data_IF_594810457858
#
_entry.id   IF_594810457858
#
_cell.length_a   1.000
_cell.length_b   1.000
_cell.length_c   1.000
_cell.angle_alpha   90.00
_cell.angle_beta   90.00
_cell.angle_gamma   90.00
#
_symmetry.space_group_name_H-M   'P 1'
#
loop_
_entity.id
_entity.type
_entity.pdbx_description
1 polymer ?
#
# COMPACT_ATOMS: atom_id res chain seq x y z
N UNK A 1 -9.03 -71.23 11.07
CA UNK A 1 -8.79 -72.35 12.00
C UNK A 1 -8.10 -73.34 10.98
N UNK A 2 -6.82 -74.16 11.45
CA UNK A 2 -5.96 -74.69 10.76
C UNK A 2 -4.96 -74.29 9.76
N UNK A 3 -3.44 -74.41 9.45
CA UNK A 3 -2.80 -75.32 9.87
C UNK A 3 -1.02 -74.97 10.31
N UNK A 4 -0.69 -75.15 10.98
CA UNK A 4 1.06 -74.76 11.64
C UNK A 4 1.59 -75.30 10.82
N UNK A 5 3.10 -74.85 10.49
CA UNK A 5 3.94 -75.52 10.36
C UNK A 5 5.45 -74.70 10.64
N UNK A 6 5.92 -75.00 11.16
CA UNK A 6 7.14 -75.41 12.05
C UNK A 6 8.58 -75.52 11.23
N UNK A 7 9.57 -74.89 10.97
CA UNK A 7 10.87 -75.44 11.00
C UNK A 7 11.73 -74.07 10.92
N UNK A 8 12.64 -73.98 12.03
CA UNK A 8 13.85 -74.52 11.61
C UNK A 8 15.33 -73.97 11.11
N UNK A 9 16.04 -73.69 11.39
CA UNK A 9 17.80 -73.48 11.21
C UNK A 9 18.12 -72.79 10.14
N UNK A 10 18.49 -71.50 10.11
CA UNK A 10 20.74 -71.73 9.96
C UNK A 10 21.11 -70.89 10.76
N UNK A 11 22.19 -71.10 11.49
CA UNK A 11 23.48 -70.27 11.84
C UNK A 11 23.97 -69.64 10.69
N UNK A 12 24.42 -68.33 10.80
CA UNK A 12 25.20 -67.51 10.21
C UNK A 12 25.99 -67.17 10.87
N UNK A 13 27.42 -67.08 11.32
CA UNK A 13 28.17 -66.27 11.67
C UNK A 13 28.92 -65.04 10.54
N UNK A 14 28.62 -63.86 10.63
CA UNK A 14 28.94 -63.11 9.49
C UNK A 14 29.71 -62.37 10.86
N UNK A 15 30.60 -62.62 10.09
CA UNK A 15 32.27 -61.02 10.47
C UNK A 15 31.89 -59.91 10.54
N UNK A 16 32.84 -59.04 11.71
CA UNK A 16 33.06 -57.99 12.00
C UNK A 16 33.53 -57.52 11.14
N UNK A 17 33.09 -56.23 10.06
CA UNK A 17 34.04 -55.11 9.91
C UNK A 17 33.50 -53.94 10.04
N UNK A 18 33.81 -53.16 11.02
CA UNK A 18 33.55 -52.16 11.68
C UNK A 18 34.63 -50.91 10.68
N UNK A 19 33.66 -50.84 9.38
CA UNK A 19 33.91 -49.43 8.70
C UNK A 19 33.54 -48.42 9.41
N UNK A 20 34.73 -47.98 10.19
CA UNK A 20 34.40 -45.96 11.40
C UNK A 20 34.78 -45.64 9.78
N UNK A 21 33.30 -45.26 9.05
CA UNK A 21 32.53 -44.32 7.95
C UNK A 21 33.15 -43.02 9.09
N UNK A 22 34.27 -42.78 8.75
CA UNK A 22 34.44 -41.46 9.02
C UNK A 22 33.28 -40.42 8.61
N UNK A 23 32.01 -40.51 9.12
CA UNK A 23 31.64 -39.10 9.02
C UNK A 23 31.80 -37.72 9.21
N UNK A 24 32.65 -37.07 7.89
CA UNK A 24 32.62 -35.92 7.59
C UNK A 24 31.67 -35.52 8.21
N UNK A 25 31.82 -34.22 9.69
CA UNK A 25 31.15 -33.54 10.16
C UNK A 25 31.54 -32.35 9.08
N UNK A 26 30.65 -32.55 8.06
CA UNK A 26 29.92 -31.73 7.14
C UNK A 26 29.35 -30.34 7.82
N UNK A 27 30.42 -29.18 8.23
CA UNK A 27 29.50 -28.40 8.53
C UNK A 27 28.90 -27.41 7.32
N UNK A 28 27.43 -27.98 7.48
CA UNK A 28 26.40 -27.31 6.96
C UNK A 28 27.04 -25.68 6.97
N UNK A 29 27.60 -25.36 5.82
CA UNK A 29 27.37 -23.96 5.97
C UNK A 29 26.19 -22.77 6.12
N UNK A 30 25.83 -22.73 7.12
CA UNK A 30 25.10 -21.79 7.35
C UNK A 30 25.48 -20.30 7.07
N UNK A 31 26.07 -20.22 6.05
CA UNK A 31 26.22 -18.67 5.72
C UNK A 31 25.56 -18.86 4.72
N UNK A 32 25.11 -19.49 4.03
CA UNK A 32 24.26 -19.15 3.13
C UNK A 32 22.52 -19.02 3.67
N UNK A 33 22.13 -19.20 4.13
CA UNK A 33 20.69 -18.58 5.20
C UNK A 33 20.71 -17.49 6.15
N UNK A 34 21.83 -16.83 6.65
CA UNK A 34 21.66 -15.23 7.25
C UNK A 34 21.00 -14.59 5.89
N UNK A 35 21.78 -14.84 4.91
CA UNK A 35 21.25 -13.58 3.81
C UNK A 35 19.87 -13.52 2.98
N UNK A 36 19.53 -14.55 3.22
CA UNK A 36 18.21 -15.24 3.14
C UNK A 36 16.91 -15.00 3.76
N UNK A 37 17.37 -14.47 5.13
CA UNK A 37 16.77 -14.56 6.39
C UNK A 37 16.26 -12.77 6.63
N UNK A 38 17.57 -12.40 5.90
CA UNK A 38 18.12 -10.71 6.09
C UNK A 38 16.93 -9.96 5.08
N UNK A 39 16.90 -11.09 3.79
CA UNK A 39 16.08 -10.48 2.76
C UNK A 39 14.28 -10.30 3.24
N UNK A 40 14.37 -11.36 3.33
CA UNK A 40 12.95 -11.77 4.32
C UNK A 40 12.16 -11.09 5.41
N UNK A 41 13.15 -10.76 6.16
CA UNK A 41 12.93 -9.52 7.43
C UNK A 41 12.83 -8.28 7.16
N UNK A 42 13.40 -7.72 6.20
CA UNK A 42 13.39 -6.62 5.05
C UNK A 42 11.86 -6.30 4.14
N UNK A 43 12.01 -7.22 3.95
CA UNK A 43 10.54 -7.55 3.24
C UNK A 43 9.42 -7.50 4.34
N UNK A 44 9.25 -8.24 5.24
CA UNK A 44 8.41 -8.43 6.51
C UNK A 44 8.43 -6.61 6.95
N UNK A 45 8.96 -6.41 7.21
CA UNK A 45 9.34 -4.53 7.53
C UNK A 45 8.55 -3.77 6.83
N UNK A 46 8.87 -3.74 5.70
CA UNK A 46 8.42 -2.81 4.44
C UNK A 46 6.77 -3.40 4.64
N UNK A 47 6.49 -5.10 4.65
CA UNK A 47 5.00 -5.40 4.75
C UNK A 47 4.69 -4.20 6.09
N UNK A 48 4.72 -4.43 7.49
CA UNK A 48 4.41 -3.52 8.12
C UNK A 48 4.11 -2.17 8.18
N UNK A 49 5.47 -1.80 7.40
CA UNK A 49 5.59 0.18 7.03
C UNK A 49 4.15 0.37 6.40
N UNK A 50 4.14 -0.44 4.78
CA UNK A 50 3.16 -0.39 4.18
C UNK A 50 1.58 -0.22 5.31
N UNK A 51 1.53 -1.25 5.71
CA UNK A 51 0.74 -1.25 7.43
C UNK A 51 -0.83 -1.77 6.01
N UNK A 52 -1.82 -1.00 7.32
CA UNK A 52 -3.46 -0.65 6.74
C UNK A 52 -3.28 0.37 6.28
N UNK A 53 -4.59 0.22 4.27
CA UNK A 53 -4.15 1.05 3.82
C UNK A 53 -5.70 2.12 3.74
N UNK A 54 -5.51 3.15 4.74
CA UNK A 54 -6.94 4.29 4.89
C UNK A 54 -6.79 5.41 4.15
N UNK A 55 -5.72 5.46 2.27
CA UNK A 55 -5.60 6.51 1.83
C UNK A 55 -5.81 6.00 0.56
N UNK A 56 -6.52 7.01 -0.50
CA UNK A 56 -6.44 6.43 -1.98
C UNK A 56 -4.84 6.90 -2.77
N UNK A 57 -4.29 6.13 -2.92
CA UNK A 57 -2.45 6.40 -3.51
C UNK A 57 -3.02 4.93 -5.03
N UNK A 58 -2.32 6.07 -6.11
CA UNK A 58 -1.65 5.14 -6.97
C UNK A 58 -0.13 4.65 -6.55
N UNK A 59 -0.13 3.27 -7.65
CA UNK A 59 1.08 1.95 -6.91
C UNK A 59 2.45 2.84 -7.56
N UNK A 60 2.63 3.77 -8.47
CA UNK A 60 3.75 4.50 -8.84
C UNK A 60 4.24 5.34 -7.76
N UNK A 61 3.05 5.86 -6.85
CA UNK A 61 3.59 7.13 -6.07
C UNK A 61 4.00 6.53 -4.67
N UNK A 62 3.31 4.81 -4.26
CA UNK A 62 3.54 4.54 -3.21
C UNK A 62 5.03 4.19 -3.62
N UNK A 63 5.27 3.18 -4.53
CA UNK A 63 6.65 2.88 -4.76
C UNK A 63 7.79 3.95 -5.05
N UNK A 64 7.68 5.42 -5.14
CA UNK A 64 8.52 6.75 -5.15
C UNK A 64 8.66 6.83 -3.96
N UNK A 65 7.49 7.01 -3.16
CA UNK A 65 7.91 7.81 -1.80
C UNK A 65 7.61 6.94 -0.29
N UNK A 66 7.07 5.87 -0.44
CA UNK A 66 6.85 4.75 0.07
C UNK A 66 8.20 3.73 0.75
N UNK A 67 8.98 3.56 -0.27
CA UNK A 67 9.82 2.78 -0.31
C UNK A 67 11.49 3.08 -0.21
N UNK A 68 12.22 2.78 0.83
CA UNK A 68 13.41 3.24 1.44
C UNK A 68 14.43 2.71 0.27
N UNK A 69 15.44 3.55 0.27
CA UNK A 69 16.68 2.60 -0.89
C UNK A 69 17.00 2.03 -0.37
N UNK A 70 17.51 2.09 1.02
CA UNK A 70 18.34 1.32 1.55
C UNK A 70 17.60 0.77 3.07
N UNK A 71 17.66 -0.74 3.79
CA UNK A 71 17.27 -0.89 4.88
C UNK A 71 17.86 -1.75 5.63
N UNK A 72 17.91 -2.06 7.40
CA UNK A 72 19.35 -2.60 7.82
C UNK A 72 18.10 -4.22 7.91
N UNK A 73 18.91 -5.08 7.52
CA UNK A 73 18.17 -6.86 8.26
C UNK A 73 19.75 -7.27 8.62
N UNK A 74 19.03 -7.11 9.99
CA UNK A 74 19.75 -7.51 11.15
C UNK A 74 20.78 -6.88 11.08
N UNK A 75 22.57 -7.27 10.68
CA UNK A 75 23.77 -6.90 10.57
C UNK A 75 24.40 -6.64 8.94
N UNK A 76 23.05 -6.64 8.03
CA UNK A 76 23.26 -6.65 6.76
C UNK A 76 22.38 -5.48 6.32
N UNK A 77 23.70 -4.85 5.44
CA UNK A 77 22.83 -4.09 4.59
C UNK A 77 21.78 -4.38 3.43
N UNK A 78 20.74 -3.40 3.47
CA UNK A 78 19.39 -4.27 2.14
C UNK A 78 19.31 -3.33 1.23
N UNK A 79 19.54 -3.32 0.24
CA UNK A 79 19.06 -2.74 -0.96
C UNK A 79 17.97 -2.81 -1.68
N UNK A 80 16.76 -1.70 -1.40
CA UNK A 80 15.79 -2.32 -1.72
C UNK A 80 15.63 -1.51 -3.37
N UNK A 81 14.88 -2.03 -3.60
CA UNK A 81 14.27 -1.04 -5.53
C UNK A 81 13.55 -1.63 -5.76
N UNK A 82 12.39 -0.77 -6.20
CA UNK A 82 11.35 -1.13 -6.63
C UNK A 82 11.33 -1.60 -8.36
N UNK A 83 10.66 -2.69 -9.20
CA UNK A 83 10.86 -3.22 -10.23
C UNK A 83 9.83 -3.12 -11.14
N UNK A 84 8.91 -3.08 -10.44
CA UNK A 84 7.42 -2.88 -11.29
C UNK A 84 6.00 -2.30 -10.38
N UNK A 85 5.22 -1.71 -10.74
CA UNK A 85 4.17 -1.06 -9.81
C UNK A 85 3.22 -0.89 -11.11
N UNK A 86 1.80 -1.26 -10.49
CA UNK A 86 0.43 -1.68 -11.26
C UNK A 86 -0.87 -1.38 -10.57
N UNK A 87 -1.81 0.02 -11.04
CA UNK A 87 -3.14 -0.22 -10.48
C UNK A 87 -3.02 1.07 -9.40
N UNK A 88 -4.05 1.07 -8.36
CA UNK A 88 -4.18 2.57 -7.58
C UNK A 88 -5.15 1.18 -6.28
N UNK A 89 -4.88 1.80 -4.97
CA UNK A 89 -5.44 1.73 -3.89
C UNK A 89 -7.15 2.66 -3.88
N UNK A 90 -7.40 1.69 -4.25
CA UNK A 90 -9.02 3.26 -4.71
C UNK A 90 -10.32 1.66 -4.67
N UNK A 91 -11.02 1.84 -3.81
CA UNK A 91 -12.20 1.25 -3.87
C UNK A 91 -12.12 -0.51 -3.88
N UNK A 92 -12.62 -1.35 -4.37
CA UNK A 92 -12.23 -2.81 -4.20
C UNK A 92 -10.88 -2.88 -5.65
N UNK A 93 -10.03 -1.55 -6.54
CA UNK A 93 -8.70 -2.14 -7.16
C UNK A 93 -8.09 -2.34 -6.09
N UNK A 94 -6.68 -3.13 -6.85
CA UNK A 94 -5.38 -3.21 -6.05
C UNK A 94 -4.01 -2.48 -6.62
N UNK A 95 -3.10 -2.14 -6.11
CA UNK A 95 -2.13 -1.65 -6.15
C UNK A 95 -1.23 -2.67 -6.11
N UNK A 96 -0.05 -3.02 -6.64
CA UNK A 96 0.84 -3.89 -6.78
C UNK A 96 2.38 -3.68 -7.23
N UNK A 97 3.38 -3.55 -5.90
CA UNK A 97 4.60 -3.18 -6.41
C UNK A 97 5.18 -4.34 -5.98
N UNK A 98 5.91 -4.75 -7.13
CA UNK A 98 7.00 -5.67 -7.47
C UNK A 98 8.51 -5.11 -6.90
N UNK A 99 9.18 -5.72 -5.87
CA UNK A 99 10.78 -5.09 -5.12
C UNK A 99 11.67 -6.34 -4.96
N UNK A 100 12.95 -5.65 -4.94
CA UNK A 100 13.47 -7.11 -5.26
C UNK A 100 14.82 -6.30 -3.87
N UNK A 101 15.19 -7.24 -3.22
CA UNK A 101 16.13 -7.01 -1.77
C UNK A 101 17.26 -7.52 -2.04
N UNK A 102 18.63 -6.79 -2.41
CA UNK A 102 19.56 -7.20 -2.39
C UNK A 102 20.62 -7.30 -1.43
N UNK A 103 20.90 -7.89 -0.56
CA UNK A 103 21.61 -8.49 0.88
C UNK A 103 23.16 -8.45 0.17
N UNK A 104 23.89 -6.83 1.38
CA UNK A 104 25.21 -7.24 0.97
C UNK A 104 25.19 -7.37 2.40
N UNK A 105 26.68 -8.71 2.48
CA UNK A 105 27.38 -9.35 3.56
C UNK A 105 28.51 -8.64 3.70
N UNK A 106 28.26 -7.93 4.99
CA UNK A 106 29.98 -7.12 5.39
C UNK A 106 30.86 -8.04 5.50
N UNK A 107 30.84 -9.39 5.27
CA UNK A 107 32.12 -10.49 4.90
C UNK A 107 32.40 -10.69 3.57
N UNK A 108 31.57 -10.44 2.50
CA UNK A 108 31.33 -11.42 1.49
C UNK A 108 32.42 -10.77 0.42
N UNK A 109 32.88 -11.22 -0.88
CA UNK A 109 33.02 -10.23 -1.71
C UNK A 109 32.06 -9.67 -2.67
N UNK A 110 32.34 -8.53 -2.98
CA UNK A 110 31.54 -7.84 -2.98
C UNK A 110 30.52 -7.79 -5.07
N UNK A 111 31.18 -9.44 -5.46
CA UNK A 111 29.99 -10.20 -6.42
C UNK A 111 29.29 -11.17 -5.92
N UNK A 112 28.86 -11.43 -4.90
CA UNK A 112 27.85 -12.35 -4.32
C UNK A 112 27.07 -11.61 -3.58
N UNK A 113 26.33 -11.02 -4.03
CA UNK A 113 25.04 -10.72 -4.15
C UNK A 113 23.77 -11.24 -3.68
N UNK A 114 23.30 -11.70 -2.77
CA UNK A 114 21.77 -12.41 -2.51
C UNK A 114 20.58 -12.31 -2.80
N UNK A 115 20.05 -12.15 -3.62
CA UNK A 115 18.79 -10.94 -4.13
C UNK A 115 17.36 -12.14 -3.80
N UNK A 116 16.38 -11.62 -3.71
CA UNK A 116 15.43 -11.79 -3.41
C UNK A 116 14.26 -11.00 -3.88
N UNK A 117 12.95 -11.31 -4.60
CA UNK A 117 12.24 -10.55 -5.01
C UNK A 117 10.20 -10.91 -4.44
N UNK A 118 9.74 -10.02 -4.25
CA UNK A 118 8.56 -10.30 -3.60
C UNK A 118 7.66 -9.00 -4.33
N UNK A 119 6.21 -9.45 -4.26
CA UNK A 119 4.96 -8.70 -5.20
C UNK A 119 4.35 -8.42 -3.64
N UNK A 120 4.43 -6.76 -3.34
CA UNK A 120 3.35 -6.53 -2.27
C UNK A 120 2.06 -6.51 -3.10
N UNK A 121 0.89 -6.79 -2.42
CA UNK A 121 -0.42 -6.06 -2.97
C UNK A 121 -1.27 -5.25 -1.89
N UNK A 122 -1.41 -4.14 -1.92
CA UNK A 122 -1.98 -2.72 -1.02
C UNK A 122 -3.15 -2.80 -2.05
N UNK A 123 -4.75 -2.88 -0.56
CA UNK A 123 -5.89 -2.57 -1.05
C UNK A 123 -6.52 -1.70 0.10
N UNK A 124 -7.14 -0.76 -0.28
CA UNK A 124 -8.36 0.21 0.28
C UNK A 124 -9.00 -0.68 1.02
N UNK A 125 -8.82 0.02 2.85
CA UNK A 125 -9.17 -0.29 3.99
C UNK A 125 -8.58 -2.29 4.08
N UNK A 126 -7.21 -2.57 3.64
CA UNK A 126 -6.99 -4.03 4.00
C UNK A 126 -5.49 -3.37 4.80
N UNK A 127 -4.71 -4.34 5.28
CA UNK A 127 -3.63 -4.46 5.56
C UNK A 127 -3.06 -5.16 4.29
N UNK A 128 -1.96 -4.76 4.03
CA UNK A 128 -0.89 -4.99 2.56
C UNK A 128 -0.79 -6.49 2.90
N UNK A 129 -0.34 -7.21 1.94
CA UNK A 129 0.08 -8.88 1.67
C UNK A 129 1.13 -8.38 1.13
N UNK A 130 2.24 -9.51 1.24
CA UNK A 130 3.17 -9.67 -0.16
C UNK A 130 3.60 -11.27 0.07
N UNK A 131 4.26 -12.00 -1.53
CA UNK A 131 4.18 -12.94 -1.68
C UNK A 131 5.80 -12.83 -2.38
N UNK A 132 6.45 -13.85 -2.30
CA UNK A 132 7.99 -14.24 -2.97
C UNK A 132 7.81 -14.33 -4.02
N UNK A 133 8.59 -13.58 -5.10
CA UNK A 133 8.49 -13.91 -6.74
C UNK A 133 9.70 -13.87 -7.26
N UNK A 134 9.73 -14.76 -8.21
CA UNK A 134 10.85 -15.00 -9.10
C UNK A 134 11.55 -13.32 -9.75
N UNK A 135 13.02 -12.95 -9.54
CA UNK A 135 13.24 -11.81 -9.43
C UNK A 135 13.06 -11.69 -10.91
N UNK A 136 12.45 -10.62 -11.68
CA UNK A 136 12.71 -10.05 -13.05
C UNK A 136 14.32 -10.13 -13.54
N UNK A 137 14.19 -10.25 -14.70
CA UNK A 137 15.58 -10.07 -14.95
C UNK A 137 15.85 -8.80 -16.05
N UNK A 138 15.99 -7.95 -15.02
CA UNK A 138 15.66 -6.44 -15.47
C UNK A 138 17.04 -5.43 -15.07
N UNK A 139 17.88 -5.44 -15.87
CA UNK A 139 19.05 -4.53 -15.79
C UNK A 139 18.79 -3.34 -15.16
N UNK A 140 18.20 -2.54 -15.64
CA UNK A 140 17.87 -1.32 -14.82
C UNK A 140 16.26 -0.79 -14.74
N UNK A 141 16.59 -1.12 -13.60
CA UNK A 141 14.78 -0.89 -13.38
C UNK A 141 13.97 0.70 -13.39
N UNK A 142 12.97 0.68 -13.96
CA UNK A 142 12.09 2.26 -14.19
C UNK A 142 11.95 2.65 -12.79
N UNK A 143 12.77 4.01 -13.06
CA UNK A 143 12.25 4.55 -11.73
C UNK A 143 11.38 5.27 -11.57
N UNK A 144 10.35 4.97 -10.23
CA UNK A 144 8.85 5.55 -10.03
C UNK A 144 8.93 7.10 -9.80
N UNK A 145 7.58 7.61 -10.53
CA UNK A 145 7.56 9.26 -10.51
C UNK A 145 6.82 9.55 -9.24
N UNK A 146 7.02 10.13 -8.49
CA UNK A 146 6.12 11.03 -7.19
C UNK A 146 5.64 12.41 -7.87
N UNK A 147 4.67 12.20 -8.63
CA UNK A 147 3.46 13.18 -9.10
C UNK A 147 2.89 13.77 -7.93
N UNK A 148 2.96 15.11 -7.57
CA UNK A 148 2.84 16.10 -6.44
C UNK A 148 1.34 15.31 -6.10
N UNK A 149 0.59 14.93 -4.97
CA UNK A 149 -0.60 14.86 -4.96
C UNK A 149 -1.52 15.96 -5.40
N UNK A 150 -2.63 15.87 -5.61
CA UNK A 150 -3.45 16.88 -6.24
C UNK A 150 -3.93 17.88 -4.96
N UNK A 151 -4.28 18.76 -4.62
CA UNK A 151 -4.58 19.97 -3.44
C UNK A 151 -5.64 20.48 -4.36
N UNK A 152 -6.86 20.70 -3.52
CA UNK A 152 -7.50 22.14 -3.47
C UNK A 152 -6.70 23.35 -3.63
N UNK A 153 -6.96 24.21 -4.91
CA UNK A 153 -6.42 25.32 -4.68
C UNK A 153 -6.86 26.52 -3.36
N UNK A 154 -5.85 27.02 -3.28
CA UNK A 154 -5.42 27.55 -1.56
C UNK A 154 -6.61 28.66 -1.31
N UNK A 155 -7.45 28.89 -2.38
CA UNK A 155 -8.30 29.89 -2.42
C UNK A 155 -9.69 29.20 -3.02
N UNK A 156 -9.27 27.71 -2.50
CA UNK A 156 -10.74 26.82 -2.55
C UNK A 156 -12.64 27.36 -2.10
N UNK A 157 -12.39 28.19 -0.39
CA UNK A 157 -13.26 28.65 0.23
C UNK A 157 -13.91 29.54 -0.59
N UNK A 158 -13.14 30.55 -0.92
CA UNK A 158 -13.44 31.85 -1.60
C UNK A 158 -13.91 31.83 -2.52
N UNK A 159 -13.73 30.80 -3.49
CA UNK A 159 -13.77 30.13 -4.92
C UNK A 159 -15.72 29.73 -5.06
N UNK A 160 -15.45 28.81 -4.13
CA UNK A 160 -16.68 28.36 -3.62
C UNK A 160 -17.73 29.05 -3.36
N UNK A 161 -17.19 29.97 -2.45
CA UNK A 161 -18.31 30.97 -1.72
C UNK A 161 -19.07 32.15 -3.60
N UNK A 162 -17.88 32.23 -4.03
CA UNK A 162 -18.28 33.20 -5.28
C UNK A 162 -18.97 32.66 -6.16
N UNK A 163 -18.89 30.84 -6.12
CA UNK A 163 -20.10 30.29 -7.36
C UNK A 163 -21.13 30.02 -6.54
N UNK A 164 -21.41 30.13 -4.94
CA UNK A 164 -22.69 29.99 -4.64
C UNK A 164 -23.11 31.09 -4.30
N UNK A 165 -22.59 32.60 -4.63
CA UNK A 165 -23.25 33.82 -4.56
C UNK A 165 -24.31 34.41 -5.74
N UNK A 166 -24.48 33.66 -6.76
CA UNK A 166 -25.11 33.91 -7.99
C UNK A 166 -25.71 32.72 -8.63
N UNK A 167 -25.62 31.18 -7.77
CA UNK A 167 -26.35 30.39 -7.92
C UNK A 167 -27.73 30.26 -7.84
N UNK A 168 -28.67 29.37 -8.28
CA UNK A 168 -29.93 29.17 -8.27
C UNK A 168 -29.84 27.30 -8.01
N UNK A 169 -30.89 27.09 -7.20
CA UNK A 169 -30.81 25.34 -7.29
C UNK A 169 -30.88 24.87 -8.83
N UNK A 170 -30.96 25.53 -9.73
CA UNK A 170 -30.93 24.60 -11.03
C UNK A 170 -29.57 24.84 -11.78
N UNK A 171 -29.02 25.86 -11.33
CA UNK A 171 -27.36 26.17 -11.57
C UNK A 171 -26.29 25.66 -10.23
N UNK A 172 -26.29 25.40 -9.13
CA UNK A 172 -25.52 25.44 -8.29
C UNK A 172 -24.61 24.20 -8.73
N UNK A 173 -24.70 22.92 -9.11
CA UNK A 173 -23.52 22.10 -9.52
C UNK A 173 -23.04 22.29 -10.88
N UNK A 174 -23.60 23.07 -11.85
CA UNK A 174 -23.00 23.72 -12.92
C UNK A 174 -21.45 24.69 -12.60
N UNK A 175 -21.94 25.33 -11.97
CA UNK A 175 -21.55 26.95 -11.13
C UNK A 175 -20.42 26.56 -10.79
N UNK A 176 -20.78 25.13 -9.29
CA UNK A 176 -19.18 25.13 -8.52
C UNK A 176 -18.67 24.32 -9.68
N UNK A 177 -18.97 23.38 -10.57
CA UNK A 177 -17.74 22.45 -11.53
C UNK A 177 -17.01 23.34 -12.10
N UNK A 178 -17.58 24.49 -12.62
CA UNK A 178 -16.54 25.42 -13.91
C UNK A 178 -15.99 25.91 -12.62
N UNK A 179 -16.10 26.28 -11.41
CA UNK A 179 -15.14 26.76 -10.62
C UNK A 179 -13.83 25.35 -10.32
N UNK A 180 -13.96 24.29 -10.40
CA UNK A 180 -12.92 23.85 -9.83
C UNK A 180 -13.36 22.42 -11.16
N UNK A 181 -12.54 22.59 -12.29
CA UNK A 181 -12.50 21.77 -13.25
C UNK A 181 -11.73 20.71 -13.37
N UNK A 182 -11.19 20.44 -12.42
CA UNK A 182 -10.40 19.45 -11.94
C UNK A 182 -10.53 18.28 -11.87
N UNK A 183 -10.58 16.98 -13.03
CA UNK A 183 -11.24 15.62 -12.98
C UNK A 183 -10.91 15.04 -11.71
N UNK A 184 -9.80 15.17 -10.60
CA UNK A 184 -9.66 14.36 -9.27
C UNK A 184 -10.17 15.31 -7.77
N UNK A 185 -11.14 16.57 -8.62
CA UNK A 185 -11.72 16.90 -7.45
C UNK A 185 -13.06 16.68 -7.63
N UNK A 186 -13.61 16.04 -6.58
CA UNK A 186 -15.13 15.96 -6.41
C UNK A 186 -16.02 16.95 -5.67
N UNK A 187 -16.98 16.96 -6.36
CA UNK A 187 -18.11 18.18 -5.91
C UNK A 187 -19.39 18.20 -6.42
N UNK A 188 -19.62 17.74 -4.70
CA UNK A 188 -21.12 17.31 -4.27
C UNK A 188 -21.90 18.69 -4.50
N UNK A 189 -23.35 18.62 -4.42
CA UNK A 189 -23.92 19.99 -3.98
C UNK A 189 -25.58 19.50 -3.88
N UNK A 190 -25.93 20.09 -2.54
CA UNK A 190 -27.53 20.11 -2.39
C UNK A 190 -28.60 21.35 -1.90
N UNK A 191 -29.83 21.56 -2.00
CA UNK A 191 -30.34 22.28 -2.08
C UNK A 191 -30.90 21.62 -0.70
N UNK A 192 -30.46 22.18 0.77
CA UNK A 192 -31.45 21.70 1.93
C UNK A 192 -32.31 22.96 2.73
N UNK A 193 -33.41 23.12 3.33
CA UNK A 193 -34.76 24.01 3.49
C UNK A 193 -34.29 24.99 2.72
N UNK A 194 -34.26 25.47 1.80
CA UNK A 194 -33.31 26.88 0.74
C UNK A 194 -32.36 27.41 0.92
N UNK A 195 -31.30 26.46 1.71
CA UNK A 195 -30.06 26.75 1.72
C UNK A 195 -29.40 25.89 0.55
N UNK A 196 -28.54 26.55 -0.20
CA UNK A 196 -27.56 25.94 -1.40
C UNK A 196 -26.23 25.58 -0.80
N UNK A 197 -25.92 24.13 -0.88
CA UNK A 197 -25.00 24.09 0.31
C UNK A 197 -23.33 23.22 -1.39
N UNK A 198 -22.67 23.04 -0.99
CA UNK A 198 -21.62 22.75 -1.81
C UNK A 198 -20.34 21.98 -1.00
N UNK A 199 -19.99 21.06 -1.71
CA UNK A 199 -18.95 20.57 -0.82
C UNK A 199 -17.81 19.95 -2.34
N UNK A 200 -16.35 20.54 -1.85
CA UNK A 200 -15.63 20.67 -2.73
C UNK A 200 -14.54 19.63 -2.19
N UNK A 201 -13.95 18.59 -3.10
CA UNK A 201 -12.67 17.96 -2.07
C UNK A 201 -11.99 17.10 -3.19
N UNK A 202 -10.75 16.65 -2.44
CA UNK A 202 -9.92 15.42 -2.77
C UNK A 202 -9.70 14.68 -1.80
N UNK A 203 -10.57 13.38 -2.16
CA UNK A 203 -10.55 12.21 -1.57
C UNK A 203 -9.45 11.57 -1.00
N UNK A 204 -8.30 11.51 -1.90
CA UNK A 204 -7.16 10.86 -1.82
C UNK A 204 -6.02 11.93 -0.82
N UNK A 205 -6.14 12.99 -0.38
CA UNK A 205 -5.80 14.26 0.07
C UNK A 205 -6.21 14.08 1.88
N UNK A 206 -8.01 13.88 1.86
CA UNK A 206 -8.51 13.93 2.91
C UNK A 206 -9.11 15.42 2.92
N UNK A 207 -8.77 16.50 1.75
CA UNK A 207 -9.15 17.75 1.63
C UNK A 207 -11.04 17.69 0.84
N UNK A 208 -11.17 18.66 2.49
CA UNK A 208 -12.63 19.04 1.57
C UNK A 208 -12.87 20.60 2.64
N UNK A 209 -13.94 21.08 1.41
CA UNK A 209 -14.33 22.30 1.54
C UNK A 209 -15.65 22.47 1.54
N UNK A 210 -16.03 22.72 2.08
CA UNK A 210 -17.81 22.94 2.42
C UNK A 210 -18.28 24.66 2.88
N UNK A 211 -19.00 25.05 1.62
CA UNK A 211 -19.63 25.88 1.99
C UNK A 211 -20.92 26.08 1.56
N UNK A 212 -21.52 26.58 2.66
CA UNK A 212 -23.29 27.00 2.44
C UNK A 212 -23.56 28.48 2.05
N UNK A 213 -24.58 28.69 1.15
CA UNK A 213 -25.19 30.02 0.93
C UNK A 213 -26.93 30.11 1.68
N UNK A 214 -27.09 30.63 2.52
CA UNK A 214 -28.68 30.59 3.16
C UNK A 214 -29.24 31.60 2.71
N UNK A 215 -30.93 31.40 3.12
CA UNK A 215 -31.79 32.36 2.47
C UNK A 215 -31.67 33.66 2.14
N UNK A 216 -31.06 34.63 3.22
CA UNK A 216 -30.40 35.59 3.26
C UNK A 216 -29.41 36.25 2.01
N UNK A 217 -28.99 35.35 1.17
CA UNK A 217 -27.58 35.58 0.56
C UNK A 217 -26.43 35.51 0.72
N UNK A 218 -26.42 35.15 2.55
CA UNK A 218 -24.77 35.01 2.60
C UNK A 218 -24.66 33.90 2.72
N UNK A 219 -23.06 33.74 2.21
CA UNK A 219 -22.49 32.39 2.20
C UNK A 219 -21.32 32.26 3.23
N UNK A 220 -21.21 30.83 4.08
CA UNK A 220 -20.72 30.52 5.50
C UNK A 220 -19.48 29.35 5.03
N UNK A 221 -18.59 29.15 5.63
CA UNK A 221 -17.82 27.90 5.24
C UNK A 221 -18.45 27.13 6.58
N UNK A 222 -18.42 25.63 6.52
CA UNK A 222 -19.10 25.02 7.18
C UNK A 222 -17.77 23.81 7.84
N UNK A 223 -17.32 24.70 9.49
CA UNK A 223 -16.23 24.62 10.19
C UNK A 223 -16.52 22.55 10.22
N UNK A 224 -15.19 21.92 8.91
CA UNK A 224 -15.09 20.35 9.28
C UNK A 224 -14.00 20.15 10.00
N UNK A 225 -14.22 19.18 11.27
CA UNK A 225 -13.22 18.17 11.63
C UNK A 225 -13.07 16.49 10.43
N UNK A 226 -11.70 17.14 10.18
CA UNK A 226 -11.20 15.48 9.38
C UNK A 226 -11.85 14.49 10.45
N UNK A 227 -12.11 14.25 11.41
CA UNK A 227 -12.32 13.15 11.81
C UNK A 227 -14.24 12.29 11.87
N UNK A 228 -14.50 13.46 11.21
CA UNK A 228 -15.96 13.18 10.96
C UNK A 228 -16.33 12.50 9.55
N UNK A 229 -15.30 11.86 8.79
CA UNK A 229 -15.47 10.85 7.27
C UNK A 229 -15.23 9.72 8.33
N UNK A 230 -16.13 9.07 7.71
CA UNK A 230 -16.65 7.65 7.87
C UNK A 230 -15.46 6.72 7.19
N UNK A 231 -14.70 5.73 7.71
CA UNK A 231 -14.12 4.62 7.23
C UNK A 231 -14.82 4.05 5.95
N UNK A 232 -14.66 4.42 4.59
CA UNK A 232 -15.27 3.72 3.24
C UNK A 232 -15.71 5.32 2.90
N UNK A 233 -15.75 6.50 3.39
CA UNK A 233 -16.37 8.27 2.88
C UNK A 233 -15.41 8.49 2.05
N UNK A 234 -15.58 7.98 0.73
CA UNK A 234 -14.41 8.38 -0.36
C UNK A 234 -14.82 9.86 -0.44
N UNK A 235 -14.56 10.85 0.42
CA UNK A 235 -15.13 12.44 -0.42
C UNK A 235 -15.73 13.38 0.74
N UNK A 236 -15.60 14.39 -0.24
CA UNK A 236 -15.96 15.59 0.74
C UNK A 236 -17.42 15.62 0.36
N UNK A 237 -18.66 15.55 1.25
CA UNK A 237 -20.23 15.52 0.93
C UNK A 237 -21.19 16.40 1.68
N UNK A 238 -21.98 16.54 0.62
CA UNK A 238 -22.51 17.38 1.30
C UNK A 238 -23.93 17.28 2.80
N UNK A 239 -23.80 15.56 2.96
CA UNK A 239 -24.23 14.91 3.81
C UNK A 239 -23.36 15.54 5.34
N UNK A 240 -22.19 15.74 4.90
CA UNK A 240 -21.87 16.20 6.05
C UNK A 240 -22.20 17.45 6.81
N UNK A 241 -22.96 17.82 6.22
CA UNK A 241 -23.82 19.42 6.58
C UNK A 241 -25.22 18.51 7.00
N UNK A 242 -25.85 18.05 5.98
CA UNK A 242 -27.05 17.64 6.05
C UNK A 242 -27.48 16.51 7.43
N UNK A 243 -26.33 15.90 7.22
CA UNK A 243 -26.65 14.43 8.52
C UNK A 243 -25.21 14.50 9.20
N UNK A 244 -25.28 15.63 10.02
CA UNK A 244 -23.93 15.74 10.95
C UNK A 244 -23.83 14.32 11.88
N UNK A 245 -22.69 13.44 11.72
CA UNK A 245 -22.23 12.99 12.81
C UNK A 245 -22.57 13.42 14.56
N UNK A 246 -23.43 12.70 15.45
CA UNK A 246 -23.18 13.11 16.90
C UNK A 246 -22.39 12.67 17.66
#
# INVERSE_FOLDING_TARGET
>A
MGIRYSALLRWGAALVTAGVASAGCGTVSLQGEYPARDAEQAARRLNDDFGYRDRLRQAEYIAATEIPTTAQGGNSEVGETPLAWSGRVFADEKATIDIRFAVRSPDSAPTEELTRCYRYTLQLYRYTSYDEIACPAVATPPAPSASPPLKLPPDAEARLSAALRDATPETLAGRVRAAFPHEGITVDTVTDKGTLVAAVGVAAERECTVVIRKTDGRTTPVAFRARQLEPGETGCRTSLYTHPAQ
#
